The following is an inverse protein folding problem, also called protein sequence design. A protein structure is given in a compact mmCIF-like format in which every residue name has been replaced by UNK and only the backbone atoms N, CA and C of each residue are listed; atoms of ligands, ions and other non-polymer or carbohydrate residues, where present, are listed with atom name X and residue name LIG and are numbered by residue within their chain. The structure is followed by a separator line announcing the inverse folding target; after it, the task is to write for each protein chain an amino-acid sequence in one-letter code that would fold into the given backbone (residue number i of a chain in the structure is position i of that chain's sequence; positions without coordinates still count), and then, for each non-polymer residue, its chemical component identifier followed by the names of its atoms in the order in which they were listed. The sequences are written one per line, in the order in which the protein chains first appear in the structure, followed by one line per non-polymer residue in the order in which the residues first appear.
data_IF_646482060774
#
_entry.id   IF_646482060774
#
_cell.length_a   1.000
_cell.length_b   1.000
_cell.length_c   1.000
_cell.angle_alpha   90.00
_cell.angle_beta   90.00
_cell.angle_gamma   90.00
#
_symmetry.space_group_name_H-M   'P 1'
#
loop_
_entity.id
_entity.type
_entity.pdbx_description
1 polymer ?
#
# COMPACT_ATOMS: atom_id res chain seq x y z
N UNK A 1 -26.05 -10.75 2.03
CA UNK A 1 -24.93 -9.71 2.51
C UNK A 1 -24.25 -9.32 1.41
N UNK A 2 -23.96 -8.54 0.35
CA UNK A 2 -22.43 -8.47 -0.81
C UNK A 2 -21.83 -8.11 0.57
N UNK A 3 -20.50 -8.98 0.78
CA UNK A 3 -19.93 -7.93 1.69
C UNK A 3 -18.87 -7.00 0.87
N UNK A 4 -18.81 -6.43 1.83
CA UNK A 4 -18.41 -5.01 1.22
C UNK A 4 -16.54 -5.12 0.73
N UNK A 5 -15.85 -5.00 -0.53
CA UNK A 5 -15.08 -5.00 -1.24
C UNK A 5 -13.95 -4.11 -0.52
N UNK A 6 -12.80 -4.33 -0.19
CA UNK A 6 -11.61 -3.27 0.70
C UNK A 6 -10.30 -4.20 -0.94
N UNK A 7 -9.93 -2.95 -0.83
CA UNK A 7 -8.66 -3.07 -1.53
C UNK A 7 -7.37 -2.72 -0.25
N UNK A 8 -6.64 -3.48 -0.37
CA UNK A 8 -5.48 -3.02 0.90
C UNK A 8 -4.43 -3.19 0.47
N UNK A 9 -3.54 -2.47 0.36
CA UNK A 9 -2.21 -2.16 0.47
C UNK A 9 -1.21 -3.16 1.17
N UNK A 10 -0.71 -4.03 0.31
CA UNK A 10 -0.22 -5.30 1.07
C UNK A 10 1.50 -5.33 0.85
N UNK A 11 1.81 -6.01 1.59
CA UNK A 11 3.64 -5.62 1.47
C UNK A 11 4.16 -7.20 2.10
N UNK A 12 3.11 -7.98 2.42
CA UNK A 12 3.48 -9.65 3.01
C UNK A 12 4.48 -9.07 4.52
N UNK A 13 4.19 -7.93 5.08
CA UNK A 13 5.07 -7.47 6.39
C UNK A 13 4.04 -7.90 7.59
N UNK A 14 4.36 -7.98 8.79
CA UNK A 14 3.64 -8.29 9.78
C UNK A 14 2.21 -7.07 9.95
N UNK A 15 2.77 -5.61 10.07
CA UNK A 15 1.50 -4.84 10.15
C UNK A 15 0.04 -5.26 9.12
N UNK A 16 0.48 -5.19 7.66
CA UNK A 16 -0.24 -5.49 6.31
C UNK A 16 -0.68 -7.04 6.73
N UNK A 17 -0.26 -7.77 7.39
CA UNK A 17 -0.73 -9.34 7.09
C UNK A 17 -1.72 -9.63 8.27
N UNK A 18 -1.63 -8.38 9.34
CA UNK A 18 -2.37 -8.08 10.54
C UNK A 18 -3.99 -7.43 9.87
N UNK A 19 -3.56 -6.75 9.19
CA UNK A 19 -4.45 -5.57 8.68
C UNK A 19 -5.60 -6.50 7.92
N UNK A 20 -5.20 -7.39 6.82
CA UNK A 20 -5.50 -8.66 6.08
C UNK A 20 -6.61 -9.51 7.29
N UNK A 21 -5.56 -9.70 8.07
CA UNK A 21 -6.37 -10.81 8.54
C UNK A 21 -7.50 -10.19 9.77
N UNK A 22 -7.37 -8.92 10.18
CA UNK A 22 -8.68 -8.73 10.98
C UNK A 22 -9.61 -8.12 10.00
N UNK A 23 -9.35 -7.51 8.79
CA UNK A 23 -10.35 -7.31 7.94
C UNK A 23 -11.27 -8.63 7.14
N UNK A 24 -10.31 -9.90 7.28
CA UNK A 24 -11.03 -10.54 6.45
C UNK A 24 -12.19 -11.46 7.36
N UNK A 25 -11.59 -11.36 8.99
CA UNK A 25 -12.25 -11.84 10.19
C UNK A 25 -13.90 -10.94 10.26
N UNK A 26 -13.69 -9.55 9.60
CA UNK A 26 -14.81 -8.87 9.85
C UNK A 26 -15.87 -8.89 8.77
N UNK A 27 -15.41 -9.89 8.04
CA UNK A 27 -16.36 -10.62 7.14
C UNK A 27 -16.19 -9.64 5.65
N UNK A 28 -14.69 -8.88 5.59
CA UNK A 28 -14.86 -7.88 4.61
C UNK A 28 -14.12 -8.68 3.03
N UNK A 29 -14.51 -8.42 2.11
CA UNK A 29 -13.86 -9.39 0.85
C UNK A 29 -12.71 -8.49 0.26
N UNK A 30 -11.41 -8.99 0.69
CA UNK A 30 -10.28 -8.29 0.70
C UNK A 30 -9.47 -8.57 -0.61
N UNK A 31 -9.15 -7.44 -1.20
CA UNK A 31 -8.23 -7.65 -2.22
C UNK A 31 -7.46 -7.10 -2.08
N UNK A 32 -6.03 -8.10 -1.51
CA UNK A 32 -4.68 -7.93 -1.68
C UNK A 32 -3.76 -7.34 -2.39
N UNK A 33 -3.06 -6.26 -2.62
CA UNK A 33 -2.81 -5.43 -4.06
C UNK A 33 -1.16 -5.47 -3.46
N UNK A 34 0.11 -5.76 -3.89
CA UNK A 34 1.46 -5.57 -4.03
C UNK A 34 1.83 -4.88 -4.80
N UNK A 35 2.30 -3.88 -4.98
CA UNK A 35 3.00 -3.06 -5.95
C UNK A 35 4.48 -3.32 -5.69
N UNK A 36 5.15 -3.92 -6.63
CA UNK A 36 6.95 -4.67 -6.63
C UNK A 36 7.41 -3.35 -7.95
N UNK A 37 7.82 -2.83 -6.93
CA UNK A 37 8.89 -1.04 -7.16
C UNK A 37 10.35 -1.78 -7.32
N UNK A 38 10.49 -3.29 -7.16
CA UNK A 38 11.91 -3.90 -7.35
C UNK A 38 12.77 -4.23 -6.09
N UNK A 39 11.68 -4.40 -5.42
CA UNK A 39 12.14 -4.86 -3.77
C UNK A 39 11.45 -6.39 -3.60
N UNK A 40 10.78 -6.75 -4.40
CA UNK A 40 10.47 -8.40 -4.44
C UNK A 40 11.11 -9.14 -5.74
N UNK A 41 11.69 -10.09 -5.32
CA UNK A 41 11.92 -11.30 -6.52
C UNK A 41 10.57 -12.33 -7.16
N UNK A 42 10.24 -13.11 -7.85
CA UNK A 42 9.37 -14.05 -8.41
C UNK A 42 8.77 -14.88 -6.89
N UNK A 43 9.71 -15.61 -6.54
CA UNK A 43 9.79 -16.80 -5.22
C UNK A 43 9.62 -16.06 -4.29
N UNK A 44 9.55 -14.88 -3.38
CA UNK A 44 9.12 -14.04 -2.54
C UNK A 44 7.89 -14.02 -2.85
N UNK A 45 7.58 -13.09 -3.99
CA UNK A 45 5.66 -13.01 -4.65
C UNK A 45 4.85 -14.39 -4.30
N UNK A 46 5.77 -15.45 -4.76
CA UNK A 46 4.99 -16.91 -4.71
C UNK A 46 4.69 -16.90 -3.18
N UNK A 47 5.30 -16.98 -2.56
CA UNK A 47 5.34 -17.08 -0.91
C UNK A 47 4.30 -16.15 -0.75
N UNK A 48 4.48 -14.59 -0.71
CA UNK A 48 3.46 -13.56 -0.17
C UNK A 48 2.41 -13.90 -0.88
N UNK A 49 1.64 -14.09 -1.90
CA UNK A 49 0.68 -14.81 -2.28
C UNK A 49 0.32 -15.61 -1.65
N UNK A 50 0.55 -16.65 -1.35
CA UNK A 50 0.21 -17.57 -0.44
C UNK A 50 -0.38 -17.51 0.94
N UNK A 51 0.51 -16.66 1.63
CA UNK A 51 0.80 -16.10 3.30
C UNK A 51 -0.74 -15.18 3.20
N UNK A 52 -1.03 -14.41 2.20
CA UNK A 52 -2.22 -13.60 1.97
C UNK A 52 -3.33 -14.62 1.78
N UNK A 53 -3.56 -15.30 0.96
CA UNK A 53 -4.95 -16.09 0.74
C UNK A 53 -4.98 -17.15 1.89
N UNK A 54 -4.02 -17.05 2.79
CA UNK A 54 -4.56 -18.27 3.62
C UNK A 54 -4.32 -16.87 4.95
N UNK A 55 -4.24 -15.80 5.30
CA UNK A 55 -5.08 -15.08 5.77
C UNK A 55 -6.38 -14.30 5.70
N UNK A 56 -6.89 -14.78 4.54
CA UNK A 56 -8.34 -14.57 4.00
C UNK A 56 -8.11 -13.79 2.73
N UNK A 57 -7.09 -13.42 1.98
CA UNK A 57 -7.26 -12.42 1.12
C UNK A 57 -8.55 -13.20 -0.28
N UNK A 58 -9.29 -12.52 -0.39
CA UNK A 58 -10.59 -13.38 -1.53
C UNK A 58 -9.57 -12.34 -2.95
N UNK A 59 -8.57 -11.96 -3.12
CA UNK A 59 -7.52 -11.76 -4.04
C UNK A 59 -6.41 -11.15 -3.62
N UNK A 60 -5.28 -11.85 -4.67
CA UNK A 60 -3.94 -11.30 -4.44
C UNK A 60 -3.17 -10.64 -5.69
N UNK A 61 -2.98 -9.54 -5.89
CA UNK A 61 -2.36 -9.22 -7.07
C UNK A 61 -1.44 -8.51 -6.67
N UNK A 62 0.02 -9.03 -7.43
CA UNK A 62 1.21 -8.47 -7.52
C UNK A 62 0.81 -7.45 -8.88
N UNK A 63 1.50 -6.03 -8.30
CA UNK A 63 1.10 -4.83 -10.15
C UNK A 63 3.03 -4.94 -9.98
N UNK A 64 3.43 -5.18 -10.73
CA UNK A 64 5.14 -4.39 -11.38
C UNK A 64 5.16 -3.22 -11.52
N UNK A 65 5.63 -2.62 -10.88
CA UNK A 65 6.05 -0.94 -10.67
C UNK A 65 7.32 -0.32 -11.32
N UNK A 66 7.98 -1.20 -11.31
CA UNK A 66 9.45 -1.20 -11.79
C UNK A 66 9.62 0.10 -12.88
N UNK A 67 9.05 -0.33 -13.86
CA UNK A 67 9.59 0.25 -15.07
C UNK A 67 8.60 1.98 -14.45
N UNK A 68 7.66 2.07 -14.18
CA UNK A 68 6.73 3.39 -14.06
C UNK A 68 7.72 3.96 -13.00
N UNK A 69 8.01 3.46 -12.27
CA UNK A 69 8.94 3.97 -10.77
C UNK A 69 10.07 4.37 -11.32
N UNK A 70 11.01 3.60 -12.28
CA UNK A 70 12.45 4.05 -12.97
C UNK A 70 11.83 5.65 -13.93
N UNK A 71 10.84 5.20 -14.70
CA UNK A 71 10.61 6.68 -15.78
C UNK A 71 10.56 7.69 -15.08
N UNK A 72 9.15 7.90 -13.89
CA UNK A 72 8.94 8.51 -13.53
C UNK A 72 9.55 9.35 -12.49
N UNK A 73 10.31 8.78 -11.48
CA UNK A 73 10.67 9.06 -10.67
C UNK A 73 12.35 9.17 -10.10
N UNK A 74 12.85 7.87 -10.31
CA UNK A 74 13.82 7.49 -10.26
C UNK A 74 15.18 8.14 -11.12
N UNK A 75 15.08 8.00 -12.80
CA UNK A 75 15.58 8.82 -13.28
C UNK A 75 15.91 10.41 -13.26
N UNK A 76 14.78 11.03 -12.51
CA UNK A 76 14.65 12.43 -12.78
C UNK A 76 15.78 12.57 -11.19
N UNK A 77 15.35 12.01 -9.92
CA UNK A 77 16.33 11.86 -8.90
C UNK A 77 17.60 11.78 -9.40
N UNK A 78 18.10 10.89 -9.81
CA UNK A 78 19.62 10.88 -10.15
C UNK A 78 20.20 11.70 -10.86
N UNK A 79 19.72 12.29 -12.22
CA UNK A 79 20.02 13.09 -13.14
C UNK A 79 19.83 14.71 -12.59
N UNK A 80 18.65 14.94 -11.67
CA UNK A 80 18.77 15.93 -10.53
C UNK A 80 20.17 15.83 -9.16
N UNK A 81 20.51 14.88 -8.73
CA UNK A 81 21.25 14.67 -7.45
C UNK A 81 20.40 15.09 -7.05
N UNK A 82 19.13 14.77 -6.58
CA UNK A 82 17.94 15.40 -5.61
C UNK A 82 18.43 14.50 -4.00
N UNK A 83 19.03 14.96 -2.93
CA UNK A 83 18.67 14.16 -2.16
C UNK A 83 17.92 15.27 -0.68
N UNK A 84 17.92 14.74 0.41
CA UNK A 84 16.95 15.66 1.06
C UNK A 84 18.31 15.27 2.36
N UNK A 85 17.86 17.26 2.23
CA UNK A 85 19.17 17.13 3.90
C UNK A 85 20.44 17.15 3.02
N UNK A 86 20.97 16.53 1.52
CA UNK A 86 22.28 16.64 0.92
C UNK A 86 22.89 15.37 1.43
N UNK A 87 21.57 14.27 2.07
CA UNK A 87 22.54 13.15 2.85
C UNK A 87 21.49 11.73 2.54
N UNK A 88 19.88 11.97 2.35
CA UNK A 88 19.28 11.50 1.98
C UNK A 88 18.72 10.90 0.67
N UNK A 89 19.12 9.53 0.37
CA UNK A 89 17.96 9.48 -1.39
C UNK A 89 16.34 9.81 -1.13
N UNK A 90 15.51 10.47 -2.20
CA UNK A 90 13.93 10.82 -1.71
C UNK A 90 13.75 9.56 -2.60
N UNK A 91 14.27 8.44 -3.11
CA UNK A 91 13.43 7.01 -3.70
C UNK A 91 12.65 6.69 -2.74
N UNK A 92 12.94 6.38 -1.50
CA UNK A 92 12.37 5.63 -0.36
C UNK A 92 10.64 6.25 -0.20
N UNK A 93 10.81 7.86 -0.23
CA UNK A 93 9.28 8.69 -0.22
C UNK A 93 8.60 8.51 -1.51
N UNK A 94 9.51 8.62 -2.45
CA UNK A 94 8.41 8.83 -4.04
C UNK A 94 8.24 7.21 -4.14
N UNK A 95 9.09 6.00 -3.75
CA UNK A 95 8.50 5.17 -3.71
C UNK A 95 6.91 4.49 -3.12
N UNK A 96 6.27 5.56 -2.13
CA UNK A 96 5.08 5.39 -1.88
C UNK A 96 4.11 6.15 -2.71
N UNK A 97 4.57 7.31 -3.97
CA UNK A 97 3.53 8.00 -4.46
C UNK A 97 3.05 6.81 -5.43
N UNK A 98 4.13 5.85 -5.58
CA UNK A 98 3.98 5.02 -7.07
C UNK A 98 3.41 4.22 -6.67
N UNK A 99 3.25 3.67 -5.41
CA UNK A 99 2.49 2.21 -4.87
C UNK A 99 0.73 2.98 -4.29
N UNK A 100 0.91 3.87 -4.28
CA UNK A 100 -0.37 4.95 -4.01
C UNK A 100 -1.43 5.14 -5.44
N UNK A 101 -0.52 5.74 -6.29
CA UNK A 101 -1.29 5.38 -7.62
C UNK A 101 -1.78 4.29 -8.34
N UNK A 102 -0.87 2.74 -7.99
CA UNK A 102 -1.10 1.47 -8.58
C UNK A 102 -2.40 1.26 -7.97
N UNK A 103 -2.27 1.50 -7.05
CA UNK A 103 -3.48 1.15 -6.21
C UNK A 103 -4.86 1.73 -6.49
N UNK A 104 -5.07 2.83 -6.13
CA UNK A 104 -6.19 4.08 -6.45
C UNK A 104 -6.09 3.24 -8.07
N UNK A 105 -5.19 3.03 -9.35
CA UNK A 105 -6.05 2.53 -10.71
C UNK A 105 -6.51 1.27 -10.30
N UNK A 106 -6.42 0.95 -9.69
CA UNK A 106 -6.96 -0.65 -9.21
C UNK A 106 -8.01 -0.59 -9.11
N UNK A 107 -8.46 -0.07 -7.59
CA UNK A 107 -9.46 -0.05 -7.07
C UNK A 107 -10.54 1.48 -7.80
N UNK A 108 -9.87 2.17 -8.95
CA UNK A 108 -10.77 3.00 -9.99
C UNK A 108 -11.09 1.42 -10.64
N UNK A 109 -10.69 1.13 -11.64
CA UNK A 109 -10.68 0.07 -12.56
C UNK A 109 -12.09 -1.06 -11.82
N UNK A 110 -11.74 -1.59 -11.00
CA UNK A 110 -12.95 -2.28 -10.08
C UNK A 110 -13.86 -2.22 -9.37
N UNK A 111 -14.09 -0.71 -9.47
CA UNK A 111 -15.38 0.49 -8.73
C UNK A 111 -15.25 -0.01 -7.36
N UNK A 112 -13.98 0.02 -6.88
CA UNK A 112 -13.82 -0.06 -5.22
C UNK A 112 -13.70 1.09 -4.80
N UNK A 113 -14.41 1.60 -3.69
CA UNK A 113 -14.17 2.69 -2.78
C UNK A 113 -13.96 2.59 -1.74
N UNK A 114 -13.31 1.63 -1.01
CA UNK A 114 -12.68 1.47 0.18
C UNK A 114 -10.94 0.75 0.38
N UNK A 115 -10.16 1.69 0.48
CA UNK A 115 -8.99 1.20 0.56
C UNK A 115 -8.47 1.03 1.94
N UNK A 116 -7.95 0.26 2.03
CA UNK A 116 -6.84 -0.09 3.78
C UNK A 116 -5.32 0.04 3.32
N UNK A 117 -4.79 0.47 3.94
CA UNK A 117 -3.66 0.31 4.41
C UNK A 117 -2.94 0.23 6.13
N UNK A 118 -1.51 -0.76 6.23
CA UNK A 118 -1.16 -1.11 7.04
C UNK A 118 -0.39 0.44 8.00
N UNK A 119 -0.24 1.34 7.29
CA UNK A 119 0.80 2.71 8.13
C UNK A 119 0.07 2.78 9.48
N UNK A 120 0.90 2.73 10.58
CA UNK A 120 0.37 3.59 11.56
C UNK A 120 -0.10 5.01 11.65
N UNK A 121 -0.62 4.96 12.90
CA UNK A 121 -1.16 6.45 13.06
C UNK A 121 0.05 7.23 12.93
N UNK A 122 -0.51 8.86 12.59
CA UNK A 122 0.67 9.41 12.88
C UNK A 122 2.09 9.29 12.34
N UNK A 123 2.38 8.49 11.75
CA UNK A 123 3.89 8.15 10.94
C UNK A 123 3.54 8.80 9.57
N UNK A 124 5.08 9.30 9.22
CA UNK A 124 4.74 10.19 7.51
C UNK A 124 4.15 8.85 6.53
N UNK A 125 4.26 8.18 6.52
CA UNK A 125 3.67 6.67 5.33
C UNK A 125 2.30 6.93 5.51
N UNK A 126 1.37 7.27 6.61
CA UNK A 126 -0.19 7.43 6.60
C UNK A 126 -0.30 8.68 5.96
N UNK A 127 0.98 9.83 6.52
CA UNK A 127 0.02 11.01 6.06
C UNK A 127 0.38 10.86 4.20
N UNK A 128 1.43 10.61 4.06
CA UNK A 128 2.05 10.28 2.37
C UNK A 128 0.39 9.39 1.47
N UNK A 129 0.39 8.30 1.64
CA UNK A 129 -0.88 7.31 1.87
C UNK A 129 -2.26 8.29 1.50
N UNK A 130 -2.39 8.49 2.57
CA UNK A 130 -3.76 9.18 2.59
C UNK A 130 -3.91 10.51 2.02
N UNK A 131 -2.99 11.76 1.63
CA UNK A 131 -2.95 12.84 0.63
C UNK A 131 -3.05 12.11 -0.48
N UNK A 132 -2.09 11.17 -0.88
CA UNK A 132 -2.18 11.10 -2.01
C UNK A 132 -3.75 10.54 -2.79
N UNK A 133 -4.22 9.60 -1.71
CA UNK A 133 -5.32 8.58 -2.45
C UNK A 133 -6.53 9.80 -2.00
N UNK A 134 -6.61 10.94 -1.25
CA UNK A 134 -7.51 11.80 -1.16
C UNK A 134 -7.43 13.04 -3.00
N UNK A 135 -6.31 13.07 -3.01
CA UNK A 135 -5.90 14.23 -4.15
C UNK A 135 -6.17 13.48 -5.53
N UNK A 136 -6.08 11.98 -5.38
CA UNK A 136 -6.64 11.08 -6.99
C UNK A 136 -8.45 10.73 -6.66
N UNK A 137 -8.67 10.91 -5.57
CA UNK A 137 -10.31 10.65 -5.63
C UNK A 137 -10.55 10.88 -4.19
N UNK A 138 -10.98 12.16 -4.22
CA UNK A 138 -11.46 13.21 -3.07
C UNK A 138 -13.14 12.17 -2.38
N UNK A 139 -13.55 11.20 -2.70
CA UNK A 139 -14.51 10.63 -2.37
C UNK A 139 -14.20 9.12 -1.47
N UNK A 140 -12.98 8.56 -1.39
CA UNK A 140 -12.49 7.41 -1.26
C UNK A 140 -12.55 7.09 -0.27
N UNK A 141 -13.24 6.03 0.28
CA UNK A 141 -13.18 5.76 2.05
C UNK A 141 -11.76 5.20 2.75
N UNK A 142 -10.88 5.63 3.25
CA UNK A 142 -9.83 5.05 3.49
C UNK A 142 -9.74 4.53 5.51
N UNK A 143 -9.60 3.34 5.40
CA UNK A 143 -10.06 2.36 6.81
C UNK A 143 -8.49 2.31 7.12
N UNK A 144 -8.25 2.94 8.40
CA UNK A 144 -7.36 2.91 9.49
C UNK A 144 -7.56 1.62 10.20
N UNK A 145 -6.31 0.96 10.45
CA UNK A 145 -7.11 -0.07 11.53
C UNK A 145 -6.24 0.27 12.61
N UNK A 146 -4.93 0.92 12.78
CA UNK A 146 -4.34 1.48 13.90
C UNK A 146 -4.94 2.11 14.51
N UNK A 147 -5.43 2.71 15.20
CA UNK A 147 -5.97 3.89 16.21
C UNK A 147 -5.74 3.38 17.96
N UNK A 148 -4.70 2.41 18.04
CA UNK A 148 -4.11 2.07 19.14
C UNK A 148 -3.09 3.24 20.20
N UNK A 149 -3.34 3.62 20.95
CA UNK A 149 -2.42 4.53 21.50
C UNK A 149 -1.28 3.92 21.44
N UNK A 150 -0.10 4.42 21.43
CA UNK A 150 1.14 4.04 22.16
C UNK A 150 1.76 3.95 23.00
N UNK A 151 1.70 2.85 23.49
CA UNK A 151 1.97 3.00 25.12
C UNK A 151 3.15 4.06 25.51
N UNK A 152 3.50 4.95 24.54
CA UNK A 152 4.48 6.33 24.84
C UNK A 152 3.63 6.96 25.35
N UNK A 153 2.27 7.12 25.06
CA UNK A 153 1.37 8.56 25.62
C UNK A 153 0.63 8.08 26.66
N UNK A 154 0.69 7.33 27.60
CA UNK A 154 0.65 6.98 29.17
C UNK A 154 1.38 7.43 29.75
#
# INVERSE_FOLDING_TARGET
MKNKTIVLAYSGGLDTSFCLKRLSSDGFDVHAILVNTGGFNKSELINIKKQAIELGASKFISIDAKKPFYDKIIKFLIFGNVLKNNSYPLSVSSERIIQAIEIMNYSKKNNINTIAHGSTGAGNDQVRFDSIFQILNPNINICLLYTSPSPRDG
#
